data_IF_414064345870
#
_entry.id   IF_414064345870
#
_cell.length_a   1.000
_cell.length_b   1.000
_cell.length_c   1.000
_cell.angle_alpha   90.00
_cell.angle_beta   90.00
_cell.angle_gamma   90.00
#
_symmetry.space_group_name_H-M   'P 1'
#
loop_
_entity.id
_entity.type
_entity.pdbx_description
1 polymer ?
#
# COMPACT_ATOMS: atom_id res chain seq x y z
N UNK A 1 -7.01 -16.39 29.43
CA UNK A 1 -7.46 -15.48 28.28
C UNK A 1 -6.94 -14.33 28.30
N UNK A 2 -5.58 -14.12 27.45
CA UNK A 2 -5.52 -12.64 27.32
C UNK A 2 -6.16 -11.64 27.20
N UNK A 3 -6.46 -10.64 28.19
CA UNK A 3 -7.44 -9.81 28.43
C UNK A 3 -7.01 -8.88 26.43
N UNK A 4 -7.98 -8.25 25.77
CA UNK A 4 -7.66 -7.67 24.63
C UNK A 4 -7.38 -5.91 24.79
N UNK A 5 -6.00 -6.19 24.38
CA UNK A 5 -5.41 -4.75 24.55
C UNK A 5 -6.19 -2.96 24.37
N UNK A 6 -7.15 -3.49 23.83
CA UNK A 6 -7.58 -2.24 22.51
C UNK A 6 -9.26 -2.13 23.59
N UNK A 7 -9.67 -3.00 24.27
CA UNK A 7 -11.13 -2.62 24.55
C UNK A 7 -11.47 -0.99 25.54
N UNK A 8 -10.37 -0.64 25.94
CA UNK A 8 -10.99 0.88 26.50
C UNK A 8 -9.77 1.93 25.84
N UNK A 9 -9.21 1.60 24.85
CA UNK A 9 -8.50 2.45 24.27
C UNK A 9 -9.13 3.34 22.77
N UNK A 10 -8.83 4.65 23.13
CA UNK A 10 -9.39 5.75 21.91
C UNK A 10 -8.43 5.55 20.76
N UNK A 11 -8.70 5.07 19.50
CA UNK A 11 -7.57 5.34 18.57
C UNK A 11 -8.22 6.33 17.26
N UNK A 12 -7.02 7.25 17.14
CA UNK A 12 -6.85 7.60 15.84
C UNK A 12 -6.37 6.84 14.70
N UNK A 13 -7.43 6.71 13.60
CA UNK A 13 -6.38 6.25 12.41
C UNK A 13 -6.71 7.75 11.29
N UNK A 14 -5.30 7.70 10.93
CA UNK A 14 -4.91 9.13 10.21
C UNK A 14 -4.78 8.37 8.58
N UNK A 15 -5.63 8.13 7.92
CA UNK A 15 -5.85 8.30 6.71
C UNK A 15 -5.40 9.28 5.50
N UNK A 16 -4.41 8.53 4.48
CA UNK A 16 -4.24 9.48 3.45
C UNK A 16 -5.28 9.90 2.22
N UNK A 17 -6.49 9.37 2.15
CA UNK A 17 -7.23 9.14 1.21
C UNK A 17 -8.50 8.60 1.55
N UNK A 18 -10.11 8.76 1.65
CA UNK A 18 -10.94 7.69 1.90
C UNK A 18 -11.53 7.25 0.89
N UNK A 19 -10.85 7.16 -0.58
CA UNK A 19 -10.98 7.05 -2.24
C UNK A 19 -10.82 5.62 -2.48
N UNK A 20 -9.73 5.27 -1.71
CA UNK A 20 -9.07 3.99 -2.14
C UNK A 20 -9.91 2.51 -1.33
N UNK A 21 -10.27 1.87 -2.14
CA UNK A 21 -11.79 0.57 -1.70
C UNK A 21 -11.06 -0.27 -0.74
N UNK A 22 -9.55 -0.57 -1.21
CA UNK A 22 -9.00 -1.62 -0.03
C UNK A 22 -8.45 -1.28 1.41
N UNK A 23 -8.52 0.20 1.38
CA UNK A 23 -8.35 0.51 2.34
C UNK A 23 -9.42 1.09 3.21
N UNK A 24 -10.25 1.68 2.33
CA UNK A 24 -11.49 1.33 3.40
C UNK A 24 -12.23 0.32 3.78
N UNK A 25 -11.70 -1.51 2.78
CA UNK A 25 -12.30 -2.72 3.26
C UNK A 25 -11.86 -3.11 4.64
N UNK A 26 -10.36 -2.58 4.74
CA UNK A 26 -9.06 -2.35 6.29
C UNK A 26 -10.10 -1.48 7.42
N UNK A 27 -10.74 -0.40 6.91
CA UNK A 27 -11.16 0.24 7.70
C UNK A 27 -12.16 -0.57 8.44
N UNK A 28 -13.02 -0.95 7.60
CA UNK A 28 -14.45 -1.59 8.07
C UNK A 28 -14.58 -2.66 8.84
N UNK A 29 -13.06 -3.99 8.64
CA UNK A 29 -12.80 -4.86 9.15
C UNK A 29 -12.03 -4.72 10.40
N UNK A 30 -11.58 -3.58 10.38
CA UNK A 30 -11.42 -2.48 11.94
C UNK A 30 -12.10 -2.25 12.90
N UNK A 31 -13.15 -1.81 12.52
CA UNK A 31 -14.49 -1.25 12.73
C UNK A 31 -15.06 -2.36 14.36
N UNK A 32 -15.00 -3.70 13.09
CA UNK A 32 -15.98 -4.63 13.63
C UNK A 32 -14.88 -5.36 14.86
N UNK A 33 -13.67 -5.03 14.90
CA UNK A 33 -12.60 -5.56 15.99
C UNK A 33 -12.47 -4.38 17.08
N UNK A 34 -12.51 -3.53 16.97
CA UNK A 34 -11.97 -2.21 17.85
C UNK A 34 -13.31 -0.85 17.98
N UNK A 35 -13.82 -1.64 19.31
CA UNK A 35 -14.76 -0.52 19.79
C UNK A 35 -14.51 1.40 19.20
N UNK A 36 -13.37 1.79 19.85
CA UNK A 36 -13.22 3.26 20.17
C UNK A 36 -12.16 3.60 18.93
N UNK A 37 -12.70 3.73 17.13
CA UNK A 37 -11.91 4.06 16.24
C UNK A 37 -12.54 5.24 15.67
N UNK A 38 -11.47 6.29 15.52
CA UNK A 38 -12.07 7.62 14.70
C UNK A 38 -10.79 7.39 13.52
N UNK A 39 -11.48 8.37 12.39
CA UNK A 39 -11.02 7.80 10.44
C UNK A 39 -10.40 9.60 10.17
N UNK A 40 -9.99 9.58 10.07
CA UNK A 40 -9.50 11.07 10.00
C UNK A 40 -8.69 11.14 8.22
N UNK A 41 -8.74 11.86 7.29
CA UNK A 41 -8.26 12.12 5.91
C UNK A 41 -7.29 13.54 6.39
N UNK A 42 -6.52 13.16 7.08
CA UNK A 42 -5.38 14.35 6.94
C UNK A 42 -4.57 15.21 5.58
N UNK A 43 -4.86 14.45 4.21
CA UNK A 43 -4.22 14.91 3.30
C UNK A 43 -5.55 16.16 2.42
N UNK A 44 -6.29 15.39 2.40
CA UNK A 44 -7.68 16.45 2.46
C UNK A 44 -8.44 17.70 3.10
N UNK A 45 -7.87 17.26 4.69
CA UNK A 45 -7.86 18.31 5.05
C UNK A 45 -7.22 19.70 4.88
N UNK A 46 -5.61 18.66 4.75
CA UNK A 46 -4.59 20.15 4.48
C UNK A 46 -4.80 20.49 3.41
N UNK A 47 -5.09 19.99 2.28
CA UNK A 47 -5.70 20.53 1.12
C UNK A 47 -6.50 21.69 1.13
N UNK A 48 -7.38 21.65 1.69
CA UNK A 48 -8.70 22.50 2.88
C UNK A 48 -8.26 23.49 3.59
N UNK A 49 -7.51 23.50 4.96
CA UNK A 49 -7.25 23.99 5.72
C UNK A 49 -5.72 24.37 6.05
N UNK A 50 -4.72 23.94 5.10
CA UNK A 50 -3.38 24.06 5.52
C UNK A 50 -2.93 23.20 6.12
N UNK A 51 -1.23 23.15 6.59
CA UNK A 51 -0.58 21.67 6.90
C UNK A 51 -0.93 21.97 8.11
N UNK A 52 -0.17 23.14 8.75
CA UNK A 52 -0.46 23.50 10.24
C UNK A 52 -1.03 23.68 11.35
N UNK A 53 -2.65 23.62 10.44
CA UNK A 53 -3.98 23.99 11.17
C UNK A 53 -4.69 22.55 10.91
N UNK A 54 -3.93 21.39 9.77
CA UNK A 54 -4.66 20.08 10.02
C UNK A 54 -3.13 19.60 11.29
N UNK A 55 -2.25 19.68 11.47
CA UNK A 55 -1.22 19.25 13.36
C UNK A 55 -2.00 19.76 13.83
N UNK A 56 -2.19 21.07 14.14
CA UNK A 56 -3.18 21.64 15.71
C UNK A 56 -4.69 20.67 15.42
N UNK A 57 -5.49 20.53 15.02
CA UNK A 57 -6.41 19.86 14.48
C UNK A 57 -6.23 18.74 14.95
N UNK A 58 -5.50 17.98 14.66
CA UNK A 58 -4.94 16.39 15.08
C UNK A 58 -4.69 16.67 16.81
N UNK A 59 -3.68 17.21 16.91
CA UNK A 59 -3.37 17.79 18.14
C UNK A 59 -4.75 17.96 19.12
N UNK A 60 -5.10 18.43 18.95
CA UNK A 60 -6.10 19.04 19.69
C UNK A 60 -7.11 17.54 19.82
N UNK A 61 -7.54 17.16 18.65
CA UNK A 61 -8.07 15.81 18.84
C UNK A 61 -7.93 14.86 19.71
N UNK A 62 -6.39 14.77 19.34
CA UNK A 62 -5.49 13.89 20.32
C UNK A 62 -6.57 14.48 22.01
N UNK A 63 -6.05 15.37 22.70
CA UNK A 63 -6.35 15.59 23.53
C UNK A 63 -7.96 15.51 24.16
N UNK A 64 -8.65 16.39 23.09
CA UNK A 64 -10.06 16.08 23.54
C UNK A 64 -10.61 14.45 23.47
N UNK A 65 -10.22 13.78 22.40
CA UNK A 65 -10.84 12.42 22.90
C UNK A 65 -9.99 11.26 23.39
N UNK A 66 -9.16 12.09 24.39
CA UNK A 66 -8.63 10.93 24.96
C UNK A 66 -7.55 10.14 23.82
N UNK A 67 -7.05 10.32 22.99
CA UNK A 67 -6.18 9.37 21.84
C UNK A 67 -5.26 8.16 23.24
N UNK A 68 -5.66 6.82 22.60
CA UNK A 68 -4.48 6.60 23.30
C UNK A 68 -3.58 5.79 22.23
N UNK A 69 -3.72 5.57 20.97
CA UNK A 69 -3.22 5.20 20.19
C UNK A 69 -3.56 5.90 18.94
N UNK A 70 -2.51 6.49 18.27
CA UNK A 70 -2.52 6.88 16.96
C UNK A 70 -2.07 6.09 15.98
N UNK A 71 -2.82 5.87 14.87
CA UNK A 71 -2.62 4.62 13.57
C UNK A 71 -2.42 5.58 12.38
N UNK A 72 -0.99 5.55 11.67
CA UNK A 72 -0.74 6.52 10.45
C UNK A 72 -0.33 5.85 9.28
N UNK A 73 -1.36 5.97 8.38
CA UNK A 73 -0.23 5.47 6.86
C UNK A 73 -0.60 6.54 6.01
N UNK A 74 0.76 7.22 6.16
CA UNK A 74 1.30 8.41 5.11
C UNK A 74 1.70 7.16 3.86
N UNK A 75 1.11 7.79 3.02
CA UNK A 75 1.37 7.31 1.53
C UNK A 75 2.69 7.86 1.05
N UNK A 76 3.81 7.15 0.30
CA UNK A 76 4.81 7.89 -0.17
C UNK A 76 4.74 8.84 -0.90
N UNK A 77 5.52 10.16 -0.72
CA UNK A 77 5.16 11.41 -1.46
C UNK A 77 4.17 12.20 -0.58
N UNK A 78 3.41 11.90 0.64
CA UNK A 78 2.69 13.00 1.26
C UNK A 78 3.45 13.25 2.26
N UNK A 79 3.84 14.67 2.54
CA UNK A 79 4.95 15.21 3.47
C UNK A 79 3.80 16.66 4.14
N UNK A 80 2.31 16.10 4.10
CA UNK A 80 1.69 17.25 4.71
C UNK A 80 1.94 16.76 6.36
N UNK A 81 1.71 15.44 6.84
CA UNK A 81 1.89 15.63 8.04
C UNK A 81 4.08 15.36 8.47
N UNK A 82 4.21 16.22 9.17
CA UNK A 82 5.80 16.12 8.91
C UNK A 82 6.28 14.93 10.59
N UNK A 83 7.67 14.75 10.37
CA UNK A 83 8.43 13.81 11.49
C UNK A 83 8.55 14.49 12.72
N UNK A 84 7.93 15.76 12.75
CA UNK A 84 8.51 16.69 13.85
C UNK A 84 7.25 16.73 14.16
N UNK A 85 6.28 16.74 13.76
CA UNK A 85 5.02 16.44 14.39
C UNK A 85 4.43 15.23 14.62
N UNK A 86 5.00 14.21 14.30
CA UNK A 86 4.89 12.65 14.65
C UNK A 86 6.07 13.16 15.99
N UNK A 87 6.58 13.41 16.12
CA UNK A 87 7.61 13.10 17.15
C UNK A 87 7.06 14.18 18.36
N UNK A 88 6.36 14.98 17.95
CA UNK A 88 5.56 16.16 18.82
C UNK A 88 4.61 15.32 20.04
N UNK A 89 3.85 14.17 19.33
CA UNK A 89 2.88 13.51 19.58
C UNK A 89 3.60 12.56 20.60
N UNK A 90 5.09 12.48 20.75
CA UNK A 90 5.50 11.28 21.65
C UNK A 90 5.11 11.41 22.79
N UNK A 91 5.21 10.57 23.71
CA UNK A 91 5.03 10.68 25.16
C UNK A 91 3.09 11.21 25.55
N UNK A 92 2.63 11.45 24.69
CA UNK A 92 1.05 11.98 24.69
C UNK A 92 0.19 11.04 24.21
N UNK A 93 0.50 10.52 22.91
CA UNK A 93 -0.26 8.80 22.32
C UNK A 93 1.22 7.77 22.04
N UNK A 94 0.53 6.41 21.89
CA UNK A 94 0.97 5.26 21.10
C UNK A 94 1.01 6.06 19.54
N UNK A 95 2.50 5.30 19.06
CA UNK A 95 2.19 6.12 17.24
C UNK A 95 2.67 4.84 16.62
N UNK A 96 1.35 4.10 16.08
CA UNK A 96 1.52 2.88 15.10
C UNK A 96 1.64 3.18 13.27
N UNK A 97 2.84 3.08 13.09
CA UNK A 97 2.28 3.48 11.42
C UNK A 97 1.87 2.14 10.38
N UNK A 98 1.50 2.24 9.73
CA UNK A 98 1.14 0.81 8.34
C UNK A 98 0.91 1.38 7.48
N UNK A 99 2.45 0.75 6.88
CA UNK A 99 3.16 1.00 5.84
C UNK A 99 2.59 0.19 4.57
N UNK A 100 2.33 0.45 3.58
CA UNK A 100 1.58 -0.29 2.45
C UNK A 100 2.91 -0.60 1.36
N UNK A 101 3.52 -0.03 1.10
CA UNK A 101 4.81 0.27 -0.26
C UNK A 101 6.05 -0.06 -0.02
N UNK A 102 6.86 -0.66 1.45
CA UNK A 102 8.09 -0.48 2.02
C UNK A 102 9.12 -0.98 0.71
N UNK A 103 8.50 -2.11 0.19
CA UNK A 103 9.43 -2.36 -0.52
C UNK A 103 9.92 -1.57 -1.64
N UNK A 104 9.56 -0.36 -1.82
CA UNK A 104 9.64 0.10 -2.83
C UNK A 104 9.80 1.79 -2.36
N UNK A 105 9.88 2.06 -1.19
CA UNK A 105 9.78 3.40 -0.56
C UNK A 105 10.55 3.44 1.31
N UNK A 106 11.03 2.46 1.88
CA UNK A 106 11.89 1.79 2.89
C UNK A 106 12.70 2.81 3.08
N UNK A 107 13.71 3.12 2.17
CA UNK A 107 15.12 4.11 2.25
C UNK A 107 14.80 5.29 1.91
N UNK A 108 13.68 5.72 1.37
CA UNK A 108 13.40 7.11 0.95
C UNK A 108 12.65 7.78 1.56
N UNK A 109 11.65 6.82 2.16
CA UNK A 109 10.64 7.55 2.46
C UNK A 109 10.00 6.65 4.14
N UNK A 110 9.71 5.90 4.50
CA UNK A 110 9.02 4.94 5.47
C UNK A 110 9.99 5.09 6.79
N UNK A 111 11.55 4.91 6.72
CA UNK A 111 12.53 4.75 7.82
C UNK A 111 12.71 6.18 8.97
N UNK A 112 12.23 7.01 8.06
CA UNK A 112 12.36 8.26 8.68
C UNK A 112 11.39 8.64 9.22
N UNK A 113 9.57 8.33 8.73
CA UNK A 113 8.56 8.60 9.61
C UNK A 113 8.77 7.22 10.91
N UNK A 114 8.78 6.71 10.38
CA UNK A 114 8.56 5.01 11.73
C UNK A 114 10.14 5.43 12.67
N UNK A 115 10.72 6.08 12.91
CA UNK A 115 11.82 5.97 13.61
C UNK A 115 11.54 6.46 15.41
N UNK A 116 10.46 7.13 15.12
CA UNK A 116 9.71 7.70 16.23
C UNK A 116 8.29 6.58 16.98
N UNK A 117 8.51 5.79 15.89
CA UNK A 117 6.98 4.53 16.26
C UNK A 117 7.47 3.56 17.13
N UNK A 118 6.49 3.32 18.30
CA UNK A 118 5.80 2.24 19.11
C UNK A 118 5.70 1.09 18.47
N UNK A 119 5.30 1.01 17.05
CA UNK A 119 5.00 0.02 16.47
C UNK A 119 4.85 -0.07 14.85
N UNK A 120 5.89 -0.53 13.69
CA UNK A 120 5.24 -0.74 12.80
C UNK A 120 4.60 -1.84 12.17
N UNK A 121 3.21 -1.17 11.28
CA UNK A 121 2.50 -2.52 10.64
C UNK A 121 3.38 -2.73 9.09
N UNK A 122 3.93 -3.54 8.52
CA UNK A 122 4.42 -3.32 7.07
C UNK A 122 4.25 -4.76 5.95
N UNK A 123 3.55 -4.19 4.75
CA UNK A 123 2.89 -5.14 4.31
C UNK A 123 3.98 -5.95 3.16
N UNK A 124 5.86 -6.00 3.72
CA UNK A 124 7.01 -6.09 3.02
C UNK A 124 7.67 -7.10 4.13
N UNK A 125 7.73 -8.23 3.84
CA UNK A 125 8.31 -8.89 4.87
C UNK A 125 9.71 -8.92 5.05
N UNK A 126 10.70 -8.38 4.11
CA UNK A 126 11.58 -8.03 4.35
C UNK A 126 12.35 -6.66 5.20
N UNK A 127 11.19 -5.64 4.87
CA UNK A 127 11.33 -4.60 5.45
C UNK A 127 10.75 -4.52 7.27
N UNK A 128 10.42 -5.52 7.56
CA UNK A 128 10.52 -6.20 8.90
C UNK A 128 11.94 -6.42 9.96
N UNK A 129 12.45 -6.97 8.68
CA UNK A 129 14.12 -6.87 9.45
C UNK A 129 14.80 -5.68 9.45
N UNK A 130 14.39 -4.96 8.41
CA UNK A 130 14.91 -3.91 7.96
C UNK A 130 14.86 -2.18 9.28
N UNK A 131 12.90 -2.66 9.80
CA UNK A 131 12.55 -2.10 10.78
C UNK A 131 13.43 -2.79 12.29
N UNK A 132 13.42 -4.22 12.45
CA UNK A 132 14.26 -4.63 13.48
C UNK A 132 15.20 -4.44 13.60
N UNK A 133 16.25 -4.19 12.59
CA UNK A 133 17.36 -3.66 12.94
C UNK A 133 17.65 -2.26 13.31
N UNK A 134 16.81 -1.34 13.26
CA UNK A 134 16.67 0.03 13.59
C UNK A 134 15.86 0.25 14.95
N UNK A 135 15.83 -1.09 15.43
CA UNK A 135 15.50 -1.28 16.92
C UNK A 135 13.90 -1.07 16.97
N UNK A 136 13.10 -0.74 15.62
CA UNK A 136 11.57 -0.53 15.61
C UNK A 136 11.28 -1.86 15.28
N UNK A 137 10.27 -2.03 16.94
CA UNK A 137 9.22 -3.26 16.73
C UNK A 137 8.04 -3.26 15.53
N UNK A 138 8.37 -4.20 14.77
CA UNK A 138 7.81 -4.37 13.20
C UNK A 138 6.69 -5.76 13.25
N UNK A 139 5.84 -5.68 12.40
CA UNK A 139 4.83 -6.55 12.59
C UNK A 139 4.65 -6.61 10.88
N UNK A 140 4.51 -8.08 10.50
CA UNK A 140 4.58 -8.45 8.98
C UNK A 140 3.29 -8.71 8.62
N UNK A 141 2.14 -7.69 7.88
CA UNK A 141 1.00 -7.95 7.46
C UNK A 141 0.57 -8.60 5.98
N UNK A 142 0.38 -9.89 5.85
CA UNK A 142 0.71 -10.18 4.59
C UNK A 142 -0.23 -10.05 3.58
N UNK A 143 -1.51 -9.90 3.32
CA UNK A 143 -2.85 -9.61 2.70
C UNK A 143 -4.24 -10.07 3.57
N UNK A 144 -5.10 -9.77 3.07
CA UNK A 144 -6.34 -10.03 3.12
C UNK A 144 -7.36 -9.62 2.44
N UNK A 145 -8.69 -10.13 2.04
CA UNK A 145 -9.39 -10.01 0.93
C UNK A 145 -10.85 -9.87 1.72
N UNK A 146 -11.83 -9.34 1.42
CA UNK A 146 -13.34 -9.52 1.29
C UNK A 146 -14.02 -10.99 0.48
N UNK A 147 -14.39 -12.07 1.58
CA UNK A 147 -15.29 -12.71 0.99
C UNK A 147 -16.59 -12.37 0.25
N UNK A 148 -17.11 -11.36 0.60
CA UNK A 148 -18.31 -11.13 -0.45
C UNK A 148 -17.73 -10.42 -1.74
N UNK A 149 -16.45 -10.74 -2.39
CA UNK A 149 -16.17 -10.22 -3.67
C UNK A 149 -15.24 -11.08 -4.08
N UNK A 150 -14.57 -11.93 -2.93
CA UNK A 150 -13.67 -12.89 -3.28
C UNK A 150 -14.13 -14.39 -3.12
N UNK A 151 -14.96 -15.05 -4.06
CA UNK A 151 -16.01 -16.70 -3.40
C UNK A 151 -16.07 -17.44 -4.30
N UNK A 152 -15.72 -18.53 -4.79
CA UNK A 152 -15.92 -19.91 -5.77
C UNK A 152 -17.20 -19.37 -6.00
N UNK A 153 -17.12 -19.25 -8.00
CA UNK A 153 -18.60 -19.62 -8.35
C UNK A 153 -18.81 -20.55 -9.67
N UNK A 154 -19.89 -21.50 -9.36
CA UNK A 154 -19.63 -22.65 -9.83
C UNK A 154 -19.94 -22.11 -11.28
N UNK A 155 -18.94 -22.08 -12.24
CA UNK A 155 -18.94 -21.43 -13.78
C UNK A 155 -18.07 -22.40 -14.29
N UNK A 156 -18.70 -22.48 -15.87
CA UNK A 156 -17.51 -23.05 -16.72
C UNK A 156 -16.34 -22.64 -16.82
N UNK A 157 -15.18 -22.97 -16.79
CA UNK A 157 -13.64 -22.24 -17.48
C UNK A 157 -13.78 -22.34 -18.66
N UNK A 158 -14.21 -21.07 -19.23
CA UNK A 158 -14.52 -20.71 -20.40
C UNK A 158 -13.01 -19.83 -20.96
N UNK A 159 -11.86 -18.91 -19.95
CA UNK A 159 -11.31 -18.29 -20.31
C UNK A 159 -10.43 -19.17 -19.93
N UNK A 160 -9.02 -18.84 -21.12
CA UNK A 160 -7.63 -19.76 -20.78
C UNK A 160 -7.07 -19.02 -19.58
N UNK A 161 -6.69 -17.07 -20.02
CA UNK A 161 -5.82 -17.11 -19.29
C UNK A 161 -6.97 -15.37 -19.27
N UNK A 162 -6.35 -15.28 -17.79
CA UNK A 162 -7.00 -13.60 -17.75
C UNK A 162 -5.73 -12.98 -16.68
N UNK A 163 -5.75 -11.63 -16.52
CA UNK A 163 -5.02 -11.07 -15.87
C UNK A 163 -6.32 -9.65 -15.26
N UNK A 164 -5.86 -9.62 -14.19
CA UNK A 164 -6.82 -8.10 -13.62
C UNK A 164 -5.93 -7.39 -12.73
N UNK A 165 -5.61 -5.91 -13.49
CA UNK A 165 -4.51 -5.36 -12.95
C UNK A 165 -4.10 -4.17 -13.80
N UNK A 166 -2.85 -3.20 -13.50
CA UNK A 166 -2.83 -2.15 -14.26
C UNK A 166 -2.00 -2.77 -15.35
N UNK A 167 -2.39 -2.95 -16.54
CA UNK A 167 -1.69 -3.07 -17.87
C UNK A 167 -0.06 -2.41 -18.81
N UNK A 168 -0.69 -1.18 -18.00
CA UNK A 168 0.22 -0.31 -18.62
C UNK A 168 1.52 0.15 -17.77
N UNK A 169 1.76 -0.89 -16.36
CA UNK A 169 2.42 -0.92 -15.81
C UNK A 169 3.84 -1.72 -16.23
N UNK A 170 4.70 -1.02 -16.41
CA UNK A 170 6.22 -1.78 -16.57
C UNK A 170 6.03 -2.65 -17.93
N UNK A 171 6.43 -3.68 -17.76
CA UNK A 171 6.11 -4.72 -18.82
C UNK A 171 5.30 -6.09 -18.84
N UNK A 172 4.44 -5.86 -18.19
CA UNK A 172 3.16 -6.32 -18.21
C UNK A 172 2.76 -7.02 -19.46
N UNK A 173 2.25 -5.88 -20.03
CA UNK A 173 1.92 -6.09 -21.53
C UNK A 173 3.00 -6.60 -22.59
N UNK A 174 4.48 -6.49 -22.15
CA UNK A 174 5.49 -7.61 -23.27
C UNK A 174 5.03 -9.04 -22.70
N UNK A 175 4.94 -9.36 -21.64
CA UNK A 175 4.57 -10.62 -21.21
C UNK A 175 2.92 -10.81 -21.81
N UNK A 176 2.39 -10.57 -21.58
CA UNK A 176 0.56 -10.22 -22.04
C UNK A 176 0.80 -10.48 -23.82
N UNK A 177 1.40 -9.85 -24.47
CA UNK A 177 1.55 -9.85 -25.75
C UNK A 177 2.25 -11.09 -26.65
N UNK A 178 3.64 -11.11 -25.47
CA UNK A 178 4.03 -12.76 -25.91
C UNK A 178 3.00 -13.43 -26.11
N UNK A 179 2.46 -14.00 -25.34
CA UNK A 179 1.15 -15.18 -25.20
C UNK A 179 -0.02 -14.52 -26.08
N UNK A 180 -0.44 -13.56 -27.30
CA UNK A 180 -1.19 -13.39 -27.59
C UNK A 180 -0.71 -14.13 -28.89
N UNK A 181 0.64 -13.24 -29.22
CA UNK A 181 1.23 -13.41 -30.58
C UNK A 181 1.72 -15.26 -30.69
N UNK A 182 1.54 -15.90 -29.00
CA UNK A 182 2.06 -17.12 -29.58
C UNK A 182 0.59 -17.86 -29.34
N UNK A 183 -0.62 -17.47 -29.38
CA UNK A 183 -1.87 -18.15 -29.96
C UNK A 183 -2.69 -18.21 -28.56
N UNK A 184 -2.08 -17.56 -27.18
CA UNK A 184 -2.78 -18.09 -26.01
C UNK A 184 -3.83 -16.48 -26.46
N UNK A 185 -5.66 -16.97 -25.70
CA UNK A 185 -6.54 -16.25 -25.51
C UNK A 185 -6.12 -15.53 -23.88
N UNK A 186 -5.92 -14.62 -23.96
CA UNK A 186 -5.82 -13.54 -22.38
C UNK A 186 -6.53 -12.99 -22.93
N UNK A 187 -7.48 -12.36 -21.79
CA UNK A 187 -8.49 -11.47 -21.17
C UNK A 187 -7.60 -10.96 -20.27
N UNK A 188 -7.70 -9.40 -20.28
CA UNK A 188 -7.79 -8.27 -19.89
C UNK A 188 -8.10 -7.52 -18.74
N UNK A 189 -7.87 -7.22 -17.40
CA UNK A 189 -8.74 -5.93 -17.46
C UNK A 189 -8.13 -5.28 -16.26
N UNK A 190 -8.57 -3.85 -16.05
CA UNK A 190 -7.99 -3.07 -15.33
C UNK A 190 -7.01 -1.35 -16.30
N UNK A 191 -6.56 -0.57 -16.18
CA UNK A 191 -6.05 0.63 -16.31
C UNK A 191 -5.27 -0.38 -17.46
N UNK A 192 -5.63 0.70 -18.47
CA UNK A 192 -4.89 0.05 -20.11
C UNK A 192 -4.95 -1.04 -20.91
N UNK A 193 -5.85 -1.92 -19.79
CA UNK A 193 -6.54 -3.33 -20.51
C UNK A 193 -7.81 -3.08 -21.86
N UNK A 194 -7.96 -4.42 -22.53
CA UNK A 194 -8.62 -4.15 -23.50
C UNK A 194 -10.68 -4.22 -23.05
N UNK A 195 -10.16 -4.92 -21.44
CA UNK A 195 -11.79 -4.77 -20.92
C UNK A 195 -11.98 -3.74 -20.00
N UNK A 196 -11.08 -2.63 -19.65
CA UNK A 196 -11.35 -1.35 -18.88
C UNK A 196 -11.23 -1.73 -17.58
N UNK A 197 -11.76 -1.19 -16.63
CA UNK A 197 -11.41 -1.43 -15.23
C UNK A 197 -12.26 -2.23 -14.78
N UNK A 198 -12.45 -3.07 -13.94
CA UNK A 198 -13.47 -3.92 -13.18
C UNK A 198 -13.97 -3.78 -11.84
N UNK A 199 -15.61 -4.06 -12.16
CA UNK A 199 -16.14 -3.61 -10.69
C UNK A 199 -15.92 -4.96 -9.69
N UNK A 200 -16.08 -4.53 -8.78
CA UNK A 200 -15.63 -5.34 -7.35
C UNK A 200 -16.59 -6.60 -7.45
N UNK A 201 -17.76 -6.33 -7.89
CA UNK A 201 -18.61 -7.21 -7.86
C UNK A 201 -18.99 -8.91 -8.95
N UNK A 202 -17.62 -7.69 -10.13
CA UNK A 202 -17.43 -9.19 -11.15
C UNK A 202 -15.75 -9.50 -11.04
N UNK A 203 -15.33 -9.92 -9.94
CA UNK A 203 -13.90 -10.30 -9.76
C UNK A 203 -14.57 -12.02 -9.32
N UNK A 204 -15.05 -12.36 -8.98
CA UNK A 204 -15.18 -13.59 -8.26
C UNK A 204 -15.75 -14.18 -9.73
N UNK A 205 -16.42 -13.61 -10.70
CA UNK A 205 -16.88 -14.07 -11.76
C UNK A 205 -16.20 -14.40 -13.34
N UNK A 206 -14.89 -13.43 -13.08
CA UNK A 206 -14.12 -13.75 -13.98
C UNK A 206 -13.16 -14.52 -13.64
N UNK A 207 -12.75 -14.32 -12.12
CA UNK A 207 -11.35 -15.27 -11.85
C UNK A 207 -12.16 -16.58 -12.27
N UNK A 208 -13.46 -17.15 -11.43
CA UNK A 208 -13.81 -18.32 -11.38
C UNK A 208 -14.02 -18.94 -13.15
N UNK A 209 -14.22 -18.26 -13.77
CA UNK A 209 -14.20 -18.59 -15.15
C UNK A 209 -13.27 -18.96 -15.62
N UNK A 210 -11.86 -18.11 -15.28
CA UNK A 210 -10.93 -18.53 -15.61
C UNK A 210 -9.48 -19.68 -15.61
N UNK A 211 -9.04 -20.23 -16.15
CA UNK A 211 -8.25 -21.33 -16.35
C UNK A 211 -6.89 -21.39 -15.37
N UNK A 212 -6.26 -19.77 -16.15
CA UNK A 212 -5.15 -19.52 -15.41
C UNK A 212 -5.44 -18.03 -14.91
N UNK A 213 -5.22 -17.84 -13.55
CA UNK A 213 -5.17 -16.05 -13.50
C UNK A 213 -3.17 -15.96 -13.12
N UNK A 214 -2.96 -15.25 -13.93
CA UNK A 214 -2.18 -13.84 -13.96
C UNK A 214 -1.78 -13.26 -13.44
N UNK A 215 -0.35 -13.25 -12.29
CA UNK A 215 -0.04 -12.57 -11.10
C UNK A 215 1.32 -11.92 -11.72
N UNK A 216 1.71 -10.33 -11.27
CA UNK A 216 3.07 -10.02 -11.99
C UNK A 216 3.42 -9.34 -10.80
N UNK A 217 4.48 -9.62 -10.13
CA UNK A 217 4.88 -9.00 -8.86
C UNK A 217 6.22 -8.02 -8.91
N UNK A 218 6.47 -7.78 -9.96
CA UNK A 218 7.20 -6.33 -10.55
C UNK A 218 6.57 -5.50 -9.38
N UNK A 219 7.54 -4.30 -9.07
CA UNK A 219 6.90 -3.14 -8.79
C UNK A 219 6.27 -2.18 -9.68
N UNK A 220 4.88 -1.49 -9.10
CA UNK A 220 3.98 -0.46 -9.69
C UNK A 220 5.42 0.75 -10.29
N UNK A 221 4.96 1.74 -11.12
CA UNK A 221 6.04 2.54 -11.46
C UNK A 221 6.20 3.71 -10.69
N UNK A 222 7.46 3.87 -10.12
CA UNK A 222 7.66 4.35 -8.90
C UNK A 222 8.02 5.79 -8.85
N UNK A 223 7.44 6.17 -7.70
CA UNK A 223 7.17 7.73 -7.53
C UNK A 223 8.67 8.37 -7.85
N UNK A 224 8.59 9.90 -8.48
CA UNK A 224 9.34 11.13 -8.36
C UNK A 224 10.91 10.83 -7.64
N UNK A 225 10.35 10.35 -6.39
CA UNK A 225 11.51 9.93 -5.08
C UNK A 225 12.75 8.71 -5.64
N UNK A 226 12.02 8.22 -6.05
CA UNK A 226 12.79 6.59 -6.80
C UNK A 226 12.57 6.10 -8.11
N UNK A 227 12.21 7.03 -8.85
CA UNK A 227 12.03 6.55 -10.49
C UNK A 227 13.27 6.70 -10.99
N UNK A 228 14.53 6.97 -10.52
CA UNK A 228 15.93 6.76 -11.24
C UNK A 228 16.69 5.76 -10.55
N UNK A 229 15.82 4.98 -9.78
CA UNK A 229 16.56 3.67 -8.72
C UNK A 229 16.94 2.46 -9.47
N UNK A 230 18.22 2.03 -10.16
CA UNK A 230 18.32 1.43 -11.11
C UNK A 230 17.93 -0.29 -10.17
N UNK A 231 18.16 -0.24 -8.47
CA UNK A 231 17.98 -1.48 -7.62
C UNK A 231 16.51 -2.09 -7.65
N UNK A 232 15.84 -0.68 -7.63
CA UNK A 232 14.52 -1.17 -7.31
C UNK A 232 13.67 -1.90 -8.92
N UNK A 233 14.69 -1.93 -9.53
CA UNK A 233 13.95 -3.03 -10.94
C UNK A 233 14.20 -4.42 -10.42
N UNK A 234 15.30 -4.96 -9.31
CA UNK A 234 15.21 -6.38 -8.64
C UNK A 234 14.47 -6.64 -7.86
N UNK A 235 13.34 -5.57 -7.27
CA UNK A 235 12.79 -5.57 -5.83
C UNK A 235 10.93 -5.80 -6.31
N UNK A 236 10.52 -7.21 -5.83
CA UNK A 236 8.82 -7.44 -5.76
C UNK A 236 7.78 -6.93 -4.85
N UNK A 237 6.97 -6.88 -5.03
CA UNK A 237 5.74 -6.63 -4.32
C UNK A 237 5.24 -8.12 -3.43
N UNK A 238 4.60 -7.68 -2.47
CA UNK A 238 4.23 -9.16 -1.85
C UNK A 238 2.86 -9.24 -2.62
N UNK A 239 2.50 -10.39 -3.36
CA UNK A 239 2.02 -10.54 -4.42
C UNK A 239 0.48 -10.56 -4.21
N UNK A 240 -0.46 -9.86 -3.02
CA UNK A 240 -1.46 -10.20 -2.48
C UNK A 240 -2.53 -10.82 -3.63
N UNK A 241 -2.39 -10.49 -5.23
CA UNK A 241 -3.04 -11.05 -5.82
C UNK A 241 -3.45 -12.18 -5.87
N UNK A 242 -2.67 -12.89 -5.36
CA UNK A 242 -2.47 -14.26 -5.59
C UNK A 242 -3.93 -15.40 -4.41
N UNK A 243 -3.60 -14.02 -3.16
CA UNK A 243 -4.75 -14.91 -2.99
C UNK A 243 -6.30 -14.40 -3.26
N UNK A 244 -6.46 -13.49 -4.01
CA UNK A 244 -7.79 -13.36 -4.70
C UNK A 244 -8.22 -14.33 -5.57
N UNK A 245 -7.09 -15.15 -6.57
CA UNK A 245 -7.18 -16.00 -7.24
C UNK A 245 -7.47 -17.72 -6.15
N UNK A 246 -6.93 -17.55 -5.33
CA UNK A 246 -6.57 -18.65 -4.29
C UNK A 246 -8.09 -18.73 -3.49
N UNK A 247 -9.19 -17.52 -3.36
CA UNK A 247 -10.26 -17.28 -2.27
C UNK A 247 -11.52 -17.95 -3.71
N UNK A 248 -11.33 -17.55 -4.97
CA UNK A 248 -12.14 -17.99 -5.75
C UNK A 248 -11.69 -19.44 -6.61
N UNK A 249 -10.70 -19.92 -5.86
CA UNK A 249 -10.68 -21.23 -6.61
C UNK A 249 -9.86 -21.62 -8.14
N UNK A 250 -9.29 -20.70 -8.14
CA UNK A 250 -8.50 -20.29 -9.68
C UNK A 250 -7.34 -20.76 -9.35
N UNK A 251 -6.39 -21.26 -10.24
CA UNK A 251 -5.20 -21.43 -10.13
C UNK A 251 -4.27 -20.35 -10.49
N UNK A 252 -3.62 -19.93 -10.03
CA UNK A 252 -2.74 -18.72 -9.61
C UNK A 252 -1.22 -18.74 -10.58
N UNK A 253 -0.70 -18.75 -11.32
CA UNK A 253 0.42 -18.14 -12.21
C UNK A 253 0.99 -16.79 -11.68
N UNK A 254 2.34 -17.11 -11.49
CA UNK A 254 2.92 -15.74 -10.90
C UNK A 254 4.09 -15.63 -11.10
N UNK A 255 4.50 -14.69 -11.24
CA UNK A 255 5.82 -13.72 -11.62
C UNK A 255 6.40 -14.40 -10.22
N UNK A 256 8.01 -14.60 -10.20
CA UNK A 256 8.89 -14.90 -9.23
C UNK A 256 8.79 -13.60 -8.29
N UNK A 257 8.87 -14.00 -6.78
CA UNK A 257 8.80 -13.37 -6.26
C UNK A 257 9.96 -13.83 -4.33
N UNK A 258 11.10 -12.98 -4.35
CA UNK A 258 11.83 -13.59 -3.06
C UNK A 258 11.08 -14.01 -1.68
N UNK A 259 10.01 -13.49 -1.84
CA UNK A 259 8.92 -14.31 -0.51
C UNK A 259 8.15 -14.91 -0.83
N UNK A 260 7.97 -15.43 -1.70
CA UNK A 260 6.86 -16.78 -2.15
C UNK A 260 6.34 -17.55 -1.79
N UNK A 261 7.34 -18.21 -0.63
CA UNK A 261 7.30 -19.02 0.59
C UNK A 261 6.95 -18.68 2.06
N UNK A 262 6.79 -17.29 2.15
CA UNK A 262 5.43 -16.83 2.62
C UNK A 262 4.33 -16.57 2.80
N UNK A 263 3.77 -17.12 1.68
CA UNK A 263 2.70 -17.11 1.44
C UNK A 263 1.94 -18.93 0.87
N UNK A 264 3.40 -18.99 -0.08
CA UNK A 264 2.59 -20.15 -0.69
C UNK A 264 3.95 -21.06 -0.88
N UNK A 265 3.59 -22.84 -1.19
CA UNK A 265 4.41 -23.62 -1.55
C UNK A 265 4.77 -23.89 -3.00
N UNK A 266 5.81 -23.44 -3.96
CA UNK A 266 5.73 -23.29 -5.14
C UNK A 266 5.61 -25.23 -5.66
N UNK A 267 4.24 -24.98 -6.44
CA UNK A 267 3.85 -26.86 -7.26
C UNK A 267 2.64 -26.84 -6.36
N UNK A 268 2.45 -26.30 -5.18
CA UNK A 268 1.41 -26.95 -4.17
C UNK A 268 0.40 -26.27 -4.09
N UNK A 269 0.95 -24.55 -4.17
CA UNK A 269 -0.73 -23.87 -3.94
C UNK A 269 -0.96 -23.05 -5.01
N UNK A 270 0.64 -22.62 -5.67
CA UNK A 270 0.81 -22.10 -6.71
C UNK A 270 2.00 -22.25 -7.46
N UNK A 271 1.82 -21.78 -8.70
CA UNK A 271 3.43 -21.98 -9.68
C UNK A 271 3.84 -20.20 -10.09
N UNK A 272 4.76 -20.59 -10.20
CA UNK A 272 5.30 -19.82 -11.01
C UNK A 272 6.43 -18.79 -11.96
N UNK A 273 6.88 -18.14 -12.25
CA UNK A 273 7.57 -18.38 -14.19
C UNK A 273 8.90 -16.67 -14.03
N UNK A 274 9.95 -16.98 -14.14
CA UNK A 274 10.89 -16.31 -14.34
C UNK A 274 11.50 -15.17 -15.47
N UNK A 275 10.64 -15.47 -16.68
CA UNK A 275 10.80 -15.22 -18.11
C UNK A 275 9.44 -15.60 -18.71
N UNK A 276 9.12 -14.80 -20.14
CA UNK A 276 8.43 -14.75 -21.48
C UNK A 276 8.12 -15.96 -21.38
N UNK A 277 9.56 -16.98 -22.12
CA UNK A 277 9.55 -18.36 -22.73
C UNK A 277 9.16 -19.29 -21.32
N UNK A 278 9.56 -19.44 -20.04
CA UNK A 278 8.91 -20.07 -18.99
C UNK A 278 7.75 -19.83 -19.18
N UNK A 279 7.25 -18.59 -18.92
CA UNK A 279 5.30 -18.24 -18.68
C UNK A 279 4.88 -19.54 -20.30
N UNK A 280 5.18 -18.92 -21.55
CA UNK A 280 4.52 -19.24 -22.34
C UNK A 280 4.56 -20.96 -22.72
N UNK A 281 5.36 -21.85 -21.60
CA UNK A 281 5.67 -23.04 -21.51
C UNK A 281 4.61 -23.61 -20.27
N UNK A 282 4.81 -22.63 -19.26
CA UNK A 282 3.96 -23.38 -18.00
C UNK A 282 2.54 -22.79 -18.55
N UNK A 283 2.13 -21.69 -19.60
CA UNK A 283 0.62 -21.67 -19.79
C UNK A 283 -0.07 -23.11 -20.71
N UNK A 284 0.78 -23.22 -21.47
CA UNK A 284 0.51 -24.10 -22.28
C UNK A 284 0.42 -25.62 -21.75
N UNK A 285 1.57 -26.11 -20.76
CA UNK A 285 1.04 -27.28 -19.66
C UNK A 285 -0.27 -26.86 -19.24
N UNK A 286 -0.35 -26.14 -18.03
CA UNK A 286 -1.44 -25.85 -17.67
C UNK A 286 -2.67 -25.30 -18.22
N UNK A 287 -3.06 -25.32 -19.72
CA UNK A 287 -4.10 -25.36 -20.72
C UNK A 287 -4.22 -26.86 -20.50
N UNK A 288 -3.35 -27.87 -20.85
CA UNK A 288 -3.99 -29.13 -21.21
C UNK A 288 -4.39 -29.89 -19.44
N UNK A 289 -3.61 -29.92 -18.87
CA UNK A 289 -3.16 -30.39 -17.43
C UNK A 289 -4.61 -29.70 -16.34
N UNK A 290 -5.79 -30.15 -16.33
CA UNK A 290 -6.86 -29.92 -15.92
C UNK A 290 -7.01 -29.88 -14.14
N UNK A 291 -6.85 -31.06 -14.25
CA UNK A 291 -6.27 -32.24 -13.06
C UNK A 291 -5.61 -31.41 -11.96
N UNK A 292 -4.38 -30.71 -12.67
CA UNK A 292 -3.16 -30.61 -11.68
C UNK A 292 -3.35 -29.08 -11.41
N UNK A 293 -4.50 -28.15 -12.20
CA UNK A 293 -4.55 -26.79 -12.00
C UNK A 293 -6.01 -26.56 -10.93
N UNK A 294 -6.62 -28.12 -10.65
CA UNK A 294 -7.87 -28.47 -9.74
C UNK A 294 -7.43 -28.09 -8.40
N UNK A 295 -6.15 -29.14 -8.53
CA UNK A 295 -5.78 -30.06 -7.04
C UNK A 295 -5.00 -28.30 -6.64
N UNK A 296 -3.79 -27.67 -7.13
CA UNK A 296 -3.07 -26.58 -7.08
C UNK A 296 -4.22 -25.41 -6.37
N UNK A 297 -5.26 -25.20 -7.19
CA UNK A 297 -6.25 -24.55 -7.18
C UNK A 297 -7.18 -24.30 -5.28
N UNK A 298 -7.03 -25.39 -5.16
CA UNK A 298 -7.95 -26.28 -3.96
C UNK A 298 -6.73 -25.88 -2.83
N UNK A 299 -5.53 -26.55 -3.07
CA UNK A 299 -4.80 -26.30 -1.85
C UNK A 299 -4.72 -24.91 -1.72
N UNK A 300 -4.43 -23.87 -2.52
CA UNK A 300 -4.88 -22.81 -2.23
C UNK A 300 -5.81 -22.17 -1.85
N UNK A 301 -6.85 -22.42 -1.99
CA UNK A 301 -8.16 -21.86 -1.85
C UNK A 301 -8.14 -22.53 0.33
N UNK A 302 -8.17 -23.70 0.24
CA UNK A 302 -7.72 -24.23 1.73
C UNK A 302 -7.00 -23.46 2.36
N UNK A 303 -5.66 -23.28 2.25
CA UNK A 303 -4.49 -22.10 2.65
C UNK A 303 -5.12 -20.75 3.10
N UNK A 304 -5.76 -20.44 1.77
CA UNK A 304 -6.23 -19.03 2.05
C UNK A 304 -7.66 -18.89 2.95
N UNK A 305 -8.03 -19.50 2.80
CA UNK A 305 -9.56 -19.58 3.89
C UNK A 305 -9.24 -19.63 5.39
N UNK A 306 -7.87 -20.42 5.62
CA UNK A 306 -7.46 -20.66 7.08
C UNK A 306 -6.91 -19.57 7.76
N UNK A 307 -5.86 -19.47 6.67
CA UNK A 307 -4.82 -18.21 6.96
C UNK A 307 -4.93 -16.32 6.45
N UNK A 308 -5.96 -16.22 5.77
CA UNK A 308 -5.59 -14.90 4.93
C UNK A 308 -7.07 -14.63 4.91
N UNK A 309 -8.08 -14.70 5.27
CA UNK A 309 -9.50 -14.15 5.93
C UNK A 309 -9.51 -12.80 6.94
N UNK A 310 -10.51 -11.63 6.62
CA UNK A 310 -9.62 -11.20 7.47
C UNK A 310 -10.63 -11.44 9.24
N UNK A 311 -11.28 -12.21 9.61
CA UNK A 311 -11.66 -13.06 10.58
C UNK A 311 -10.18 -13.61 11.25
N UNK A 312 -9.08 -14.08 10.30
CA UNK A 312 -8.15 -14.55 11.10
C UNK A 312 -7.02 -13.84 11.22
N UNK A 313 -6.67 -13.00 9.85
CA UNK A 313 -5.47 -11.58 10.00
C UNK A 313 -5.70 -10.75 10.91
N UNK A 314 -6.76 -9.84 10.85
CA UNK A 314 -6.91 -8.80 11.90
C UNK A 314 -7.00 -9.43 13.13
N UNK A 315 -7.48 -10.23 13.75
CA UNK A 315 -7.67 -10.47 15.04
C UNK A 315 -5.80 -10.93 15.10
N UNK A 316 -5.31 -11.21 14.40
CA UNK A 316 -3.80 -11.49 14.38
C UNK A 316 -2.67 -10.54 14.69
N UNK A 317 -2.75 -9.56 13.77
CA UNK A 317 -2.30 -8.53 13.75
C UNK A 317 -2.27 -7.78 14.88
N UNK A 318 -3.84 -7.48 15.52
CA UNK A 318 -4.21 -6.78 16.86
C UNK A 318 -3.40 -7.37 17.78
N UNK A 319 -3.49 -8.63 18.09
CA UNK A 319 -3.15 -9.27 19.01
C UNK A 319 -1.55 -8.73 19.14
N UNK A 320 -0.68 -9.43 18.32
CA UNK A 320 0.81 -8.97 18.44
C UNK A 320 1.56 -7.73 18.51
N UNK A 321 0.05 -6.37 17.83
CA UNK A 321 0.32 -4.92 18.34
C UNK A 321 -0.25 -4.81 19.35
N UNK A 322 -0.83 -5.11 20.36
CA UNK A 322 -1.45 -5.69 21.34
C UNK A 322 -0.42 -5.57 22.22
N UNK A 323 0.61 -6.76 22.20
CA UNK A 323 1.23 -7.31 22.95
C UNK A 323 2.57 -6.24 22.76
N UNK A 324 2.98 -5.94 21.69
CA UNK A 324 4.15 -4.85 21.41
C UNK A 324 3.84 -3.50 22.35
N UNK A 325 2.83 -2.76 22.20
CA UNK A 325 2.55 -1.66 22.84
C UNK A 325 2.44 -1.50 24.34
N UNK A 326 1.64 -3.38 25.22
CA UNK A 326 1.65 -3.56 26.18
C UNK A 326 3.28 -3.31 26.63
N UNK A 327 4.33 -4.30 26.43
CA UNK A 327 5.38 -4.29 27.11
C UNK A 327 6.28 -2.87 26.61
N UNK A 328 6.07 -2.06 25.52
CA UNK A 328 6.62 -0.58 25.57
C UNK A 328 5.68 0.13 26.31
N UNK A 329 5.62 -0.27 27.78
CA UNK A 329 5.34 1.12 28.22
C UNK A 329 6.75 1.53 28.72
N UNK A 330 6.34 2.73 27.78
CA UNK A 330 7.89 3.67 28.12
C UNK A 330 8.42 4.21 29.25
N UNK A 331 9.15 4.28 29.13
CA UNK A 331 10.49 5.76 29.87
C UNK A 331 10.00 6.94 29.30
N UNK A 332 9.52 8.22 30.19
CA UNK A 332 9.53 9.68 29.64
C UNK A 332 10.59 9.50 28.51
N UNK A 333 10.54 10.02 27.24
CA UNK A 333 12.07 10.67 26.24
C UNK A 333 11.83 11.95 26.64
N UNK A 334 13.24 12.47 27.34
CA UNK A 334 12.77 14.03 27.46
C UNK A 334 13.22 14.74 26.34
N UNK A 335 13.79 14.01 25.25
CA UNK A 335 14.17 14.74 23.58
C UNK A 335 14.05 13.78 22.50
N UNK A 336 13.40 13.76 21.80
CA UNK A 336 13.19 12.84 20.18
C UNK A 336 14.19 13.59 19.61
N UNK A 337 15.45 12.65 19.33
CA UNK A 337 15.73 13.40 18.13
C UNK A 337 15.44 12.94 16.82
N UNK A 338 15.61 13.31 15.61
CA UNK A 338 15.40 12.58 14.67
C UNK A 338 16.53 12.82 13.47
N UNK A 339 16.58 11.59 13.24
CA UNK A 339 17.28 11.51 12.43
C UNK A 339 17.56 11.46 10.53
N UNK A 340 17.54 12.35 9.91
CA UNK A 340 17.19 12.86 8.30
C UNK A 340 18.32 12.94 7.62
N UNK A 341 18.30 12.32 6.53
CA UNK A 341 19.31 12.16 5.54
C UNK A 341 19.45 13.58 4.28
N UNK A 342 19.96 14.22 3.80
CA UNK A 342 20.07 14.96 2.72
C UNK A 342 19.15 14.55 1.66
N UNK A 343 18.94 13.39 1.47
CA UNK A 343 17.85 13.32 0.28
C UNK A 343 16.48 13.20 0.87
N UNK A 344 16.25 12.94 2.02
CA UNK A 344 14.93 13.13 2.45
C UNK A 344 14.53 14.33 2.95
N UNK A 345 15.30 15.31 3.45
CA UNK A 345 15.50 16.94 3.77
C UNK A 345 14.62 17.13 1.99
N UNK A 346 15.36 16.79 0.89
CA UNK A 346 15.64 17.40 -0.32
C UNK A 346 13.81 16.64 -0.91
N UNK A 347 13.43 15.63 -0.39
CA UNK A 347 12.26 15.05 -1.21
C UNK A 347 11.33 15.65 -0.38
N UNK A 348 11.46 16.03 1.06
CA UNK A 348 10.47 16.74 1.68
C UNK A 348 10.00 18.51 1.26
N UNK A 349 10.91 18.83 1.27
CA UNK A 349 10.84 20.08 0.34
C UNK A 349 9.98 20.03 -1.01
N UNK A 350 10.28 18.95 -1.82
CA UNK A 350 9.78 18.76 -3.27
C UNK A 350 8.27 18.49 -2.92
N UNK A 351 8.03 17.54 -2.04
CA UNK A 351 6.90 17.39 -1.46
C UNK A 351 5.98 18.44 -1.00
N UNK A 352 6.19 19.16 -0.68
CA UNK A 352 5.54 20.14 0.37
C UNK A 352 5.71 21.40 -0.90
N UNK A 353 6.46 21.86 -1.65
CA UNK A 353 6.24 23.04 -2.61
C UNK A 353 4.99 22.43 -3.74
N UNK A 354 5.18 20.86 -3.93
CA UNK A 354 3.84 20.46 -5.05
C UNK A 354 2.66 20.81 -4.23
N UNK A 355 2.92 20.14 -2.61
CA UNK A 355 1.22 20.94 -2.01
C UNK A 355 1.06 22.39 -2.06
N UNK A 356 2.24 23.34 -2.24
CA UNK A 356 2.02 24.68 -1.85
C UNK A 356 1.45 24.85 -3.51
N UNK A 357 2.20 23.94 -4.27
CA UNK A 357 1.00 24.91 -5.67
C UNK A 357 -0.28 24.53 -5.94
N UNK A 358 -0.68 23.38 -5.55
CA UNK A 358 -1.58 22.46 -4.99
C UNK A 358 -2.83 23.79 -4.33
N UNK A 359 -2.49 24.21 -3.27
CA UNK A 359 -3.10 25.10 -2.82
C UNK A 359 -3.49 26.61 -3.17
N UNK A 360 -2.47 27.04 -4.09
CA UNK A 360 -2.61 28.08 -4.90
C UNK A 360 -3.51 27.70 -5.88
N UNK A 361 -3.33 26.98 -6.44
CA UNK A 361 -4.55 26.12 -7.29
C UNK A 361 -6.01 26.03 -7.67
N UNK A 362 -5.88 25.63 -5.82
CA UNK A 362 -7.43 25.87 -5.32
C UNK A 362 -7.60 27.12 -4.28
N UNK A 363 -6.95 27.98 -4.60
CA UNK A 363 -7.72 29.23 -4.11
C UNK A 363 -7.55 29.45 -2.68
N UNK A 364 -6.47 29.17 -2.01
CA UNK A 364 -5.84 28.54 -0.71
C UNK A 364 -4.62 29.26 -0.51
N UNK A 365 -4.57 30.94 -1.06
CA UNK A 365 -3.46 31.81 -0.88
C UNK A 365 -2.96 31.48 -0.04
N UNK A 366 -3.34 32.04 1.26
CA UNK A 366 -3.16 32.43 2.34
C UNK A 366 -1.96 31.05 3.15
N UNK A 367 -2.79 29.71 3.22
CA UNK A 367 -1.94 28.15 3.35
C UNK A 367 -0.93 28.50 2.73
N UNK A 368 -1.19 28.44 1.49
CA UNK A 368 0.24 28.37 0.31
C UNK A 368 1.49 29.60 1.02
N UNK A 369 1.46 30.83 1.34
CA UNK A 369 2.26 31.24 1.83
C UNK A 369 2.47 31.23 3.10
N UNK A 370 1.82 30.59 3.94
CA UNK A 370 2.31 30.28 5.19
C UNK A 370 3.06 29.29 5.11
N UNK A 371 3.22 28.02 4.12
CA UNK A 371 3.26 26.66 3.72
C UNK A 371 5.18 27.15 3.29
N UNK A 372 5.15 28.24 2.23
CA UNK A 372 6.01 28.67 1.98
C UNK A 372 6.82 29.01 2.70
N UNK A 373 6.94 29.73 3.70
CA UNK A 373 7.82 29.80 5.08
C UNK A 373 8.51 28.48 5.41
N UNK A 374 7.88 27.59 5.42
CA UNK A 374 8.01 26.11 5.96
C UNK A 374 9.02 25.26 4.98
N UNK A 375 9.13 25.71 3.58
CA UNK A 375 10.26 25.64 2.92
C UNK A 375 12.14 25.97 2.72
N UNK A 376 12.17 26.59 4.02
CA UNK A 376 13.38 26.74 4.63
C UNK A 376 13.79 26.04 5.44
N UNK A 377 13.03 25.11 6.25
CA UNK A 377 13.19 24.47 7.31
C UNK A 377 14.26 23.79 7.25
N UNK A 378 15.13 23.34 6.35
CA UNK A 378 16.12 22.41 6.05
C UNK A 378 17.42 23.54 5.37
N UNK A 379 17.65 24.25 5.58
CA UNK A 379 18.49 25.85 5.25
C UNK A 379 18.18 25.87 3.22
N UNK A 380 18.87 26.79 2.94
CA UNK A 380 18.88 27.37 1.57
C UNK A 380 19.17 26.26 0.63
N UNK A 381 20.15 25.25 0.60
CA UNK A 381 20.43 24.57 -0.46
C UNK A 381 20.13 23.41 -0.26
N UNK A 382 19.16 23.41 0.45
CA UNK A 382 17.78 22.01 0.52
C UNK A 382 16.48 22.94 0.02
N UNK A 383 16.29 23.96 0.49
CA UNK A 383 15.42 24.81 -0.12
C UNK A 383 15.09 24.64 -2.30
N UNK A 384 16.66 24.86 -2.35
CA UNK A 384 16.76 25.42 -3.82
C UNK A 384 16.20 23.91 -4.49
N UNK A 385 17.37 22.97 -3.96
CA UNK A 385 16.68 21.62 -4.78
C UNK A 385 15.25 21.39 -4.36
N UNK A 386 14.75 21.26 -3.45
CA UNK A 386 13.65 20.74 -3.19
C UNK A 386 12.39 21.69 -4.21
N UNK A 387 12.72 22.51 -3.93
CA UNK A 387 11.57 23.83 -4.62
C UNK A 387 11.77 23.40 -6.18
N UNK A 388 13.17 23.67 -6.61
CA UNK A 388 12.84 23.63 -8.03
C UNK A 388 12.27 22.35 -8.71
N UNK A 389 12.60 20.93 -7.99
CA UNK A 389 11.98 19.87 -8.57
C UNK A 389 10.43 19.54 -8.32
N UNK A 390 10.11 19.81 -6.84
CA UNK A 390 8.32 20.42 -6.89
C UNK A 390 7.61 21.06 -7.72
N UNK A 391 8.26 22.20 -8.19
CA UNK A 391 7.87 23.37 -9.28
C UNK A 391 7.48 22.21 -10.52
N UNK A 392 8.94 21.48 -11.28
CA UNK A 392 8.61 21.28 -12.21
C UNK A 392 7.74 20.24 -12.33
N UNK A 393 7.35 19.35 -11.14
CA UNK A 393 6.42 18.17 -10.85
C UNK A 393 5.19 19.54 -10.74
N UNK A 394 5.12 20.05 -10.17
CA UNK A 394 3.83 21.11 -10.13
C UNK A 394 3.02 21.27 -11.68
N UNK A 395 4.60 22.28 -12.33
CA UNK A 395 4.31 22.47 -13.54
C UNK A 395 3.63 21.07 -14.91
N UNK A 396 3.96 20.13 -14.48
CA UNK A 396 3.95 19.05 -15.20
C UNK A 396 2.19 18.52 -15.13
N UNK A 397 1.96 18.46 -14.24
CA UNK A 397 0.43 17.92 -13.36
C UNK A 397 -0.49 19.03 -14.29
N UNK A 398 -0.18 20.38 -14.11
CA UNK A 398 -0.81 21.28 -14.82
C UNK A 398 -0.92 21.17 -16.43
N UNK A 399 -0.01 20.80 -16.79
CA UNK A 399 0.40 20.54 -18.59
C UNK A 399 -0.90 18.98 -18.68
N UNK A 400 -0.92 18.16 -17.59
CA UNK A 400 -1.09 16.85 -18.01
C UNK A 400 -2.90 17.03 -18.18
N UNK A 401 -3.25 18.20 -16.99
CA UNK A 401 -4.44 18.23 -16.89
C UNK A 401 -5.04 19.12 -17.73
N UNK A 402 -4.59 20.16 -18.77
CA UNK A 402 -4.75 20.67 -20.11
C UNK A 402 -5.18 19.56 -20.85
N UNK A 403 -4.34 18.96 -21.09
CA UNK A 403 -4.30 17.64 -22.22
C UNK A 403 -5.40 16.86 -22.44
N UNK A 404 -5.62 16.50 -21.30
CA UNK A 404 -7.01 15.38 -20.49
C UNK A 404 -8.26 16.23 -21.01
N UNK A 405 -9.21 15.41 -21.81
CA UNK A 405 -10.20 16.04 -22.17
C UNK A 405 -11.38 15.81 -20.74
N UNK A 406 -11.82 16.58 -20.01
CA UNK A 406 -12.72 16.70 -19.18
C UNK A 406 -13.85 15.47 -18.64
N UNK A 407 -14.03 14.49 -19.85
CA UNK A 407 -15.10 13.54 -19.88
C UNK A 407 -14.39 11.88 -19.56
N UNK A 408 -12.93 11.77 -19.36
CA UNK A 408 -12.20 10.95 -18.90
C UNK A 408 -11.90 10.40 -17.18
N UNK A 409 -12.17 11.19 -16.33
CA UNK A 409 -12.20 11.18 -15.03
C UNK A 409 -13.52 11.18 -14.18
N UNK A 410 -14.12 9.54 -14.25
CA UNK A 410 -15.00 9.10 -13.22
C UNK A 410 -14.57 8.40 -12.85
#
# INVERSE_FOLDING_TARGET
MQQNYFVDKNILYLLPTNKNQYLNFICDELKKSLTNIYYFNFVEYSYKYGIRNTEKYISNFIFEKKVNIVISSPFPGNYQLSVEFYASLKNKTKIVFWMWDDEAYFDSHSKYYCQIADAVITCDFFSVYAYQKLNIPSIFFSTTHPQNIYFPIEATKDIDVCFIGGCNQRDRMEYINFLIDNGINVETFGEGSKNGFLEWDKFSNILSRSKIALNFNKLSDLLWMNKDDPLLNRARQSGGHWCESALTRTFCLAEYTPNIHVFAEVGEEVDIFNSKEELIEKVRYYLLHADIREVIAKNAYEKAINNFLPQVVIPNILRELGEILEKNNTQQIEKVEIFLSRTFKVNSINGLTFTMFALIKNKKVLYALELFRELFKYGFFIFFAGFYGGTVRAMKNIMTLLKTPKNSLK
#
